data_IF_785478437393
#
_entry.id   IF_785478437393
#
_cell.length_a   1.000
_cell.length_b   1.000
_cell.length_c   1.000
_cell.angle_alpha   90.00
_cell.angle_beta   90.00
_cell.angle_gamma   90.00
#
_symmetry.space_group_name_H-M   'P 1'
#
loop_
_entity.id
_entity.type
_entity.pdbx_description
1 polymer ?
#
# COMPACT_ATOMS: atom_id res chain seq x y z
N UNK A 1 -18.69 -30.85 0.01
CA UNK A 1 -17.61 -29.89 -0.66
C UNK A 1 -15.94 -29.83 0.45
N UNK A 2 -15.38 -29.80 -0.49
CA UNK A 2 -14.19 -28.77 0.19
C UNK A 2 -12.59 -29.32 -1.22
N UNK A 3 -12.97 -29.09 -2.23
CA UNK A 3 -11.94 -29.40 -3.09
C UNK A 3 -10.72 -28.28 -1.82
N UNK A 4 -9.61 -28.64 -1.48
CA UNK A 4 -8.55 -28.30 -0.86
C UNK A 4 -7.52 -28.43 -2.08
N UNK A 5 -7.52 -27.20 -3.20
CA UNK A 5 -6.60 -27.46 -3.98
C UNK A 5 -4.81 -27.15 -3.36
N UNK A 6 -4.87 -28.72 -3.58
CA UNK A 6 -2.87 -28.15 -3.20
C UNK A 6 -2.16 -27.49 -4.21
N UNK A 7 -1.99 -26.21 -4.08
CA UNK A 7 -1.22 -24.76 -4.81
C UNK A 7 0.25 -25.48 -4.38
N UNK A 8 0.68 -26.29 -5.44
CA UNK A 8 1.84 -25.99 -5.76
C UNK A 8 3.02 -25.37 -4.67
N UNK A 9 4.48 -26.00 -4.79
CA UNK A 9 5.10 -25.62 -4.36
C UNK A 9 5.98 -24.66 -5.61
N UNK A 10 6.22 -23.54 -4.98
CA UNK A 10 6.57 -22.51 -5.97
C UNK A 10 7.60 -22.70 -6.71
N UNK A 11 8.44 -22.88 -7.81
CA UNK A 11 9.47 -23.26 -8.29
C UNK A 11 10.28 -22.03 -7.94
N UNK A 12 11.62 -22.47 -6.89
CA UNK A 12 12.70 -22.17 -6.79
C UNK A 12 13.82 -21.55 -7.95
N UNK A 13 14.73 -19.98 -8.12
CA UNK A 13 15.64 -20.00 -8.92
C UNK A 13 16.66 -21.30 -9.09
N UNK A 14 16.86 -21.88 -7.77
CA UNK A 14 17.33 -23.14 -7.66
C UNK A 14 17.01 -24.31 -8.71
N UNK A 15 15.67 -24.58 -8.64
CA UNK A 15 14.79 -25.65 -9.17
C UNK A 15 15.15 -25.47 -10.80
N UNK A 16 14.70 -23.97 -11.13
CA UNK A 16 15.25 -23.75 -12.73
C UNK A 16 16.93 -24.06 -13.20
N UNK A 17 17.57 -23.62 -12.18
CA UNK A 17 19.30 -23.87 -12.79
C UNK A 17 19.83 -25.42 -12.50
N UNK A 18 18.86 -26.43 -11.96
CA UNK A 18 19.11 -27.64 -11.89
C UNK A 18 18.45 -28.15 -12.80
N UNK A 19 17.46 -27.68 -13.63
CA UNK A 19 16.42 -28.24 -14.31
C UNK A 19 17.26 -29.05 -16.17
N UNK A 20 17.52 -30.26 -15.91
CA UNK A 20 17.55 -31.18 -17.19
C UNK A 20 16.75 -31.90 -17.91
N UNK A 21 16.91 -31.36 -19.39
CA UNK A 21 16.15 -31.86 -20.29
C UNK A 21 16.60 -33.38 -21.23
N UNK A 22 16.49 -34.37 -21.23
CA UNK A 22 16.31 -34.90 -21.87
C UNK A 22 16.34 -34.99 -23.73
N UNK A 23 17.41 -35.50 -24.47
CA UNK A 23 17.34 -35.48 -25.76
C UNK A 23 16.80 -35.92 -26.57
N UNK A 24 15.98 -35.10 -27.36
CA UNK A 24 14.87 -35.54 -28.34
C UNK A 24 15.22 -37.37 -28.72
N UNK A 25 14.41 -37.98 -29.01
CA UNK A 25 14.19 -38.94 -29.60
C UNK A 25 14.82 -39.15 -31.14
N UNK A 26 15.75 -40.00 -31.61
CA UNK A 26 16.14 -40.38 -32.91
C UNK A 26 15.55 -39.76 -33.97
N UNK A 27 15.36 -38.67 -34.79
CA UNK A 27 14.97 -38.87 -36.13
C UNK A 27 13.98 -37.28 -35.74
N UNK A 28 13.87 -37.04 -34.54
CA UNK A 28 12.98 -35.59 -34.06
C UNK A 28 13.56 -34.15 -33.56
N UNK A 29 13.34 -33.49 -34.16
CA UNK A 29 13.83 -32.08 -33.87
C UNK A 29 13.92 -31.65 -32.43
N UNK A 30 15.01 -31.10 -31.75
CA UNK A 30 14.01 -30.67 -30.74
C UNK A 30 14.54 -29.12 -30.65
N UNK A 31 14.12 -28.55 -29.58
CA UNK A 31 14.83 -27.19 -29.26
C UNK A 31 16.78 -26.75 -29.29
N UNK A 32 16.89 -25.75 -29.80
CA UNK A 32 18.79 -25.54 -29.14
C UNK A 32 18.96 -25.71 -27.97
N UNK A 33 19.92 -26.46 -27.80
CA UNK A 33 20.29 -26.19 -26.47
C UNK A 33 20.78 -24.92 -25.86
N UNK A 34 21.56 -24.21 -26.57
CA UNK A 34 21.98 -22.85 -26.39
C UNK A 34 20.96 -21.63 -26.42
N UNK A 35 19.60 -21.92 -27.04
CA UNK A 35 17.95 -21.17 -26.75
C UNK A 35 17.82 -21.38 -25.43
N UNK A 36 17.69 -22.58 -25.60
CA UNK A 36 16.55 -23.03 -23.97
C UNK A 36 17.99 -22.51 -22.71
N UNK A 37 19.13 -22.68 -22.97
CA UNK A 37 19.73 -22.34 -21.63
C UNK A 37 19.68 -20.68 -21.47
N UNK A 38 19.80 -19.91 -22.55
CA UNK A 38 19.69 -18.61 -22.65
C UNK A 38 18.20 -18.26 -21.71
N UNK A 39 17.15 -18.71 -22.11
CA UNK A 39 15.74 -18.77 -21.66
C UNK A 39 15.73 -18.71 -20.24
N UNK A 40 16.48 -20.49 -19.89
CA UNK A 40 16.65 -20.45 -18.71
C UNK A 40 17.50 -19.60 -17.36
N UNK A 41 17.97 -19.15 -17.76
CA UNK A 41 19.03 -17.76 -17.04
C UNK A 41 18.01 -16.67 -16.94
N UNK A 42 17.23 -16.06 -18.06
CA UNK A 42 16.41 -15.07 -17.92
C UNK A 42 15.08 -15.25 -17.10
N UNK A 43 14.52 -16.73 -16.75
CA UNK A 43 14.04 -17.00 -15.85
C UNK A 43 14.11 -17.33 -14.38
N UNK A 44 15.43 -17.71 -14.40
CA UNK A 44 15.93 -17.79 -13.36
C UNK A 44 15.95 -16.52 -12.41
N UNK A 45 16.79 -15.28 -13.41
CA UNK A 45 16.96 -13.84 -13.04
C UNK A 45 15.69 -13.16 -12.65
N UNK A 46 14.81 -13.56 -13.23
CA UNK A 46 13.41 -13.14 -12.80
C UNK A 46 12.88 -13.65 -11.69
N UNK A 47 12.67 -15.18 -11.38
CA UNK A 47 12.11 -15.63 -10.94
C UNK A 47 12.98 -14.92 -9.26
N UNK A 48 13.93 -14.91 -9.14
CA UNK A 48 15.26 -14.44 -8.19
C UNK A 48 14.47 -12.87 -8.09
N UNK A 49 14.36 -12.06 -8.48
CA UNK A 49 13.89 -10.49 -8.53
C UNK A 49 12.32 -11.12 -8.13
N UNK A 50 11.59 -11.51 -8.25
CA UNK A 50 10.06 -11.73 -7.60
C UNK A 50 10.32 -11.91 -6.50
N UNK A 51 11.28 -12.98 -5.82
CA UNK A 51 11.65 -13.68 -4.85
C UNK A 51 12.16 -12.58 -3.60
N UNK A 52 12.72 -11.78 -4.39
CA UNK A 52 13.45 -10.78 -3.18
C UNK A 52 12.05 -9.69 -3.53
N UNK A 53 11.04 -9.54 -4.40
CA UNK A 53 9.87 -8.47 -3.89
C UNK A 53 8.76 -8.80 -3.28
N UNK A 54 8.69 -10.42 -2.94
CA UNK A 54 8.27 -10.61 -2.38
C UNK A 54 8.35 -10.63 -0.66
N UNK A 55 9.90 -11.03 -0.59
CA UNK A 55 10.38 -10.97 0.80
C UNK A 55 9.93 -9.38 1.19
N UNK A 56 10.72 -8.51 0.44
CA UNK A 56 10.50 -7.12 0.84
C UNK A 56 8.89 -6.95 1.14
N UNK A 57 8.22 -6.90 -0.02
CA UNK A 57 6.73 -6.96 0.76
C UNK A 57 5.96 -7.19 1.69
N UNK A 58 7.17 -8.50 2.25
CA UNK A 58 6.56 -9.48 3.16
C UNK A 58 7.36 -8.57 4.48
N UNK A 59 8.31 -8.55 4.87
CA UNK A 59 9.24 -7.57 5.60
C UNK A 59 8.29 -5.70 5.78
N UNK A 60 8.08 -5.60 4.34
CA UNK A 60 7.32 -4.05 4.68
C UNK A 60 5.43 -4.44 5.59
N UNK A 61 4.96 -5.64 5.03
CA UNK A 61 3.61 -5.98 5.36
C UNK A 61 3.70 -6.07 7.48
N UNK A 62 4.72 -6.82 7.36
CA UNK A 62 5.45 -6.92 8.83
C UNK A 62 5.45 -5.89 9.82
N UNK A 63 5.99 -4.96 9.41
CA UNK A 63 6.64 -3.81 9.74
C UNK A 63 5.24 -2.86 9.78
N UNK A 64 4.64 -2.86 8.85
CA UNK A 64 3.58 -1.81 8.37
C UNK A 64 2.39 -2.63 9.72
N UNK A 65 2.30 -3.72 9.83
CA UNK A 65 1.51 -4.87 10.91
C UNK A 65 1.93 -4.09 12.81
N UNK A 66 3.77 -3.83 12.40
CA UNK A 66 3.91 -4.19 14.17
C UNK A 66 3.59 -2.94 14.28
N UNK A 67 4.18 -1.53 13.22
CA UNK A 67 3.30 -0.06 13.33
C UNK A 67 2.07 0.08 13.54
N UNK A 68 1.58 -0.82 13.17
CA UNK A 68 -0.02 -1.02 13.42
C UNK A 68 -0.70 -1.16 14.67
N UNK A 69 0.43 -2.57 15.16
CA UNK A 69 0.00 -3.19 16.45
C UNK A 69 0.71 -2.35 17.49
N UNK A 70 2.10 -1.35 17.20
CA UNK A 70 2.44 -0.20 18.27
C UNK A 70 1.35 1.18 17.95
N UNK A 71 0.81 1.06 17.18
CA UNK A 71 -0.43 2.27 16.52
C UNK A 71 -1.22 2.16 17.53
N UNK A 72 -1.58 0.91 17.54
CA UNK A 72 -3.25 0.02 18.70
C UNK A 72 -2.77 -0.23 19.91
N UNK A 73 -1.82 -0.28 20.22
CA UNK A 73 -1.13 -0.69 21.77
C UNK A 73 -0.42 0.53 22.07
N UNK A 74 0.06 1.48 21.74
CA UNK A 74 0.50 2.90 21.91
C UNK A 74 -0.84 4.12 21.07
N UNK A 75 -1.81 3.40 20.74
CA UNK A 75 -2.96 4.40 20.22
C UNK A 75 -4.18 3.41 20.29
N UNK A 76 -4.12 2.94 21.54
CA UNK A 76 -6.03 2.09 22.20
C UNK A 76 -6.49 3.36 22.52
N UNK A 77 -6.19 4.66 21.96
CA UNK A 77 -6.61 6.04 23.31
C UNK A 77 -7.19 7.42 23.01
N UNK A 78 -7.70 6.64 21.34
CA UNK A 78 -8.54 7.82 21.08
C UNK A 78 -9.63 8.27 21.69
N UNK A 79 -10.80 7.54 22.40
CA UNK A 79 -11.08 7.18 22.96
C UNK A 79 -11.10 7.49 24.64
N UNK A 80 -10.35 6.79 24.31
CA UNK A 80 -9.63 6.73 26.13
C UNK A 80 -9.35 7.85 26.79
N UNK A 81 -8.36 8.67 25.68
CA UNK A 81 -7.89 10.15 26.05
C UNK A 81 -8.69 11.16 26.25
N UNK A 82 -9.69 11.16 25.86
CA UNK A 82 -10.86 12.02 25.28
C UNK A 82 -12.01 11.83 26.60
N UNK A 83 -12.30 10.57 26.56
CA UNK A 83 -12.84 9.97 27.98
C UNK A 83 -11.81 10.47 29.22
N UNK A 84 -10.65 9.89 29.42
CA UNK A 84 -9.72 10.12 31.00
C UNK A 84 -9.85 11.93 31.02
N UNK A 85 -9.88 13.01 29.91
CA UNK A 85 -9.19 14.55 29.85
C UNK A 85 -10.67 14.81 30.26
N UNK A 86 -12.35 14.37 29.93
CA UNK A 86 -12.98 14.70 30.40
C UNK A 86 -13.53 14.37 32.00
N UNK A 87 -13.58 13.16 32.03
CA UNK A 87 -13.02 12.92 33.52
C UNK A 87 -12.71 13.26 34.28
N UNK A 88 -11.00 13.98 34.51
CA UNK A 88 -10.23 14.56 35.06
C UNK A 88 -11.08 16.07 35.14
N UNK A 89 -11.46 17.02 34.29
CA UNK A 89 -11.86 17.99 34.44
C UNK A 89 -13.49 17.96 35.19
N UNK A 90 -14.21 17.00 35.09
CA UNK A 90 -15.41 16.50 35.26
C UNK A 90 -14.97 17.08 36.74
N UNK A 91 -13.73 16.50 37.16
CA UNK A 91 -13.59 15.95 38.49
C UNK A 91 -13.14 16.90 39.49
N UNK A 92 -12.00 18.14 38.37
CA UNK A 92 -11.75 19.15 39.08
C UNK A 92 -12.60 19.89 39.12
N UNK A 93 -14.10 20.07 38.58
CA UNK A 93 -15.08 21.38 38.21
C UNK A 93 -15.53 20.93 39.42
N UNK A 94 -16.21 18.94 39.94
CA UNK A 94 -16.83 19.33 41.04
C UNK A 94 -16.19 19.10 42.01
N UNK A 95 -14.86 19.10 42.24
CA UNK A 95 -13.73 19.55 43.46
C UNK A 95 -14.39 21.26 43.66
N UNK A 96 -14.00 21.62 42.42
CA UNK A 96 -13.69 23.49 42.52
C UNK A 96 -15.44 23.62 43.21
N UNK A 97 -16.34 23.27 42.68
CA UNK A 97 -17.50 23.73 43.13
C UNK A 97 -17.98 23.32 44.76
N UNK A 98 -17.79 21.90 44.94
CA UNK A 98 -18.05 21.66 46.25
C UNK A 98 -17.00 22.21 47.28
N UNK A 99 -15.83 22.71 46.86
CA UNK A 99 -14.87 23.76 47.77
C UNK A 99 -15.36 24.83 48.07
N UNK A 100 -16.16 25.53 46.66
CA UNK A 100 -16.84 26.42 46.91
C UNK A 100 -18.21 26.57 47.84
N UNK A 101 -18.90 25.50 47.59
CA UNK A 101 -20.37 25.20 48.52
C UNK A 101 -19.84 25.15 49.61
N UNK A 102 -19.12 24.12 50.36
CA UNK A 102 -18.48 24.32 51.26
C UNK A 102 -18.35 25.53 52.28
N UNK A 103 -17.29 26.66 51.62
CA UNK A 103 -16.84 27.63 51.85
C UNK A 103 -18.09 28.88 51.63
N UNK A 104 -18.79 28.43 50.93
CA UNK A 104 -20.07 29.29 51.88
C UNK A 104 -20.80 29.22 52.65
N UNK A 105 -21.52 27.35 52.67
CA UNK A 105 -22.00 26.80 53.33
C UNK A 105 -21.05 27.52 55.04
N UNK A 106 -20.10 27.62 55.37
CA UNK A 106 -19.34 27.59 56.37
C UNK A 106 -19.36 29.12 56.96
N UNK A 107 -20.23 30.30 55.56
CA UNK A 107 -19.90 31.25 56.20
C UNK A 107 -20.99 31.77 56.60
N UNK A 108 -22.14 31.17 55.47
CA UNK A 108 -23.28 31.26 56.39
C UNK A 108 -23.98 30.54 57.49
N UNK A 109 -23.79 29.38 57.89
CA UNK A 109 -23.56 29.15 59.06
C UNK A 109 -23.04 30.06 60.41
N UNK A 110 -21.55 30.69 60.62
CA UNK A 110 -20.69 31.38 60.89
C UNK A 110 -21.86 32.66 61.39
N UNK A 111 -22.50 33.24 60.00
CA UNK A 111 -23.17 34.47 60.41
C UNK A 111 -24.14 33.87 60.73
N UNK A 112 -24.92 32.72 60.75
CA UNK A 112 -26.15 32.29 61.51
C UNK A 112 -26.25 31.82 63.08
N UNK A 113 -24.10 31.60 63.56
CA UNK A 113 -24.29 31.41 65.14
C UNK A 113 -23.87 32.82 65.32
N UNK A 114 -23.10 33.69 64.52
CA UNK A 114 -23.58 35.12 65.18
C UNK A 114 -24.98 35.88 65.66
N UNK A 115 -25.81 35.75 64.57
CA UNK A 115 -27.04 35.55 64.71
C UNK A 115 -27.71 35.36 66.15
N UNK A 116 -27.46 34.42 65.80
CA UNK A 116 -27.95 33.59 66.96
C UNK A 116 -27.01 34.11 68.70
N UNK A 117 -25.65 34.07 68.72
CA UNK A 117 -25.63 34.95 69.70
C UNK A 117 -26.18 35.84 70.06
N UNK A 118 -25.91 37.00 69.16
CA UNK A 118 -26.74 38.37 69.10
C UNK A 118 -28.13 37.99 69.68
N UNK A 119 -29.13 37.40 69.07
CA UNK A 119 -30.38 36.86 70.00
C UNK A 119 -30.61 36.14 71.49
N UNK A 120 -29.04 35.33 71.54
CA UNK A 120 -29.73 35.01 72.93
C UNK A 120 -28.63 36.10 73.63
N UNK A 121 -28.04 37.16 73.05
CA UNK A 121 -28.01 38.22 74.25
C UNK A 121 -28.54 38.83 74.37
N UNK A 122 -29.47 39.29 73.70
CA UNK A 122 -30.87 40.18 73.96
C UNK A 122 -31.73 39.50 74.27
N UNK A 123 -31.78 38.20 74.44
CA UNK A 123 -33.03 37.29 75.21
C UNK A 123 -32.27 37.02 76.53
N UNK A 124 -31.20 37.26 77.03
CA UNK A 124 -30.79 37.40 77.92
C UNK A 124 -30.78 38.66 79.05
N UNK A 125 -30.30 39.72 78.32
CA UNK A 125 -30.34 40.95 78.74
C UNK A 125 -32.51 41.20 78.78
N UNK A 126 -33.38 41.07 78.37
CA UNK A 126 -34.02 40.41 78.27
C UNK A 126 -34.31 39.94 79.84
N UNK A 127 -34.04 38.86 80.38
CA UNK A 127 -34.59 38.19 81.18
C UNK A 127 -33.98 38.96 82.36
N UNK A 128 -33.11 39.94 82.00
CA UNK A 128 -31.88 40.21 83.22
C UNK A 128 -33.28 41.45 83.62
N UNK A 129 -33.55 42.28 82.42
CA UNK A 129 -34.52 43.28 82.65
C UNK A 129 -35.82 42.90 83.44
N UNK A 130 -36.48 41.24 83.42
CA UNK A 130 -37.33 41.02 83.71
C UNK A 130 -37.28 40.20 84.89
N UNK A 131 -35.53 39.75 85.49
CA UNK A 131 -35.80 39.66 86.65
C UNK A 131 -35.06 41.00 87.75
N UNK A 132 -34.90 41.60 86.97
CA UNK A 132 -35.06 43.16 88.04
C UNK A 132 -36.50 43.44 88.09
N UNK A 133 -37.20 42.68 87.62
CA UNK A 133 -38.70 43.60 88.15
C UNK A 133 -39.97 42.50 88.62
N UNK A 134 -39.22 41.53 89.89
CA UNK A 134 -40.15 40.62 91.06
C UNK A 134 -39.80 41.54 91.77
N UNK A 135 -41.04 41.66 93.15
CA UNK A 135 -40.67 43.61 93.83
C UNK A 135 -40.49 43.33 94.93
N UNK A 136 -39.79 43.94 95.35
CA UNK A 136 -39.38 44.71 96.60
C UNK A 136 -40.21 45.97 96.71
N UNK A 137 -41.65 45.76 97.03
CA UNK A 137 -42.63 46.83 97.34
C UNK A 137 -42.06 48.41 97.61
N UNK A 138 -41.93 49.39 96.36
CA UNK A 138 -42.47 50.66 96.69
C UNK A 138 -42.28 51.42 95.84
N UNK A 139 -43.46 52.27 95.46
CA UNK A 139 -44.15 52.36 94.00
C UNK A 139 -43.61 52.63 92.81
N UNK A 140 -43.45 51.62 92.18
CA UNK A 140 -42.84 51.71 90.46
C UNK A 140 -43.93 53.04 89.46
N UNK A 141 -43.76 54.27 89.42
CA UNK A 141 -44.19 54.55 88.45
C UNK A 141 -44.58 53.90 86.77
N UNK A 142 -46.06 54.23 85.95
CA UNK A 142 -46.05 54.07 85.03
C UNK A 142 -45.44 53.98 83.90
N UNK A 143 -44.27 55.03 83.95
CA UNK A 143 -43.25 55.75 83.31
C UNK A 143 -42.18 54.56 82.92
N UNK A 144 -42.07 53.64 84.09
CA UNK A 144 -40.98 52.89 83.90
C UNK A 144 -41.33 51.58 83.16
N UNK A 145 -42.30 50.92 83.55
CA UNK A 145 -43.19 49.82 82.32
C UNK A 145 -43.03 50.35 81.08
N UNK A 146 -43.40 51.64 80.79
CA UNK A 146 -43.21 52.22 79.40
C UNK A 146 -42.38 52.55 78.64
N UNK A 147 -40.84 52.53 79.93
CA UNK A 147 -39.26 52.96 79.21
C UNK A 147 -39.23 51.35 78.98
N UNK A 148 -39.22 50.60 79.27
CA UNK A 148 -38.78 49.08 79.71
C UNK A 148 -39.27 48.73 78.20
N UNK A 149 -40.91 48.62 78.20
CA UNK A 149 -41.59 48.37 77.00
C UNK A 149 -40.96 48.75 75.26
N UNK A 150 -40.44 50.05 75.52
CA UNK A 150 -39.73 51.11 74.50
C UNK A 150 -38.60 50.74 74.35
N UNK A 151 -37.73 50.02 74.80
CA UNK A 151 -36.17 49.47 74.81
C UNK A 151 -36.69 48.15 74.08
N UNK A 152 -37.59 46.81 74.59
CA UNK A 152 -37.96 46.03 74.18
C UNK A 152 -38.76 46.08 72.50
N UNK A 153 -39.61 47.55 72.07
CA UNK A 153 -40.13 47.67 71.10
C UNK A 153 -38.82 48.23 70.11
N UNK A 154 -37.80 49.09 70.71
CA UNK A 154 -36.56 48.79 69.90
C UNK A 154 -35.99 47.81 69.61
N UNK A 155 -35.56 46.87 70.20
CA UNK A 155 -34.97 45.80 70.17
C UNK A 155 -35.37 44.51 68.94
N UNK A 156 -36.75 44.79 69.50
CA UNK A 156 -37.66 43.77 68.56
C UNK A 156 -37.55 44.61 67.04
N UNK A 157 -37.42 45.75 66.77
CA UNK A 157 -37.37 46.83 65.66
C UNK A 157 -35.88 46.56 65.04
N UNK A 158 -35.33 46.53 65.95
CA UNK A 158 -33.54 46.24 65.61
C UNK A 158 -33.09 44.73 65.05
N UNK A 159 -33.73 43.66 65.48
CA UNK A 159 -34.08 42.40 64.73
C UNK A 159 -34.71 42.23 64.13
N UNK A 160 -35.18 42.83 63.64
CA UNK A 160 -36.15 42.40 62.58
C UNK A 160 -35.81 43.55 61.35
N UNK A 161 -35.03 44.45 61.76
CA UNK A 161 -34.07 45.04 60.47
C UNK A 161 -33.11 44.57 60.09
N UNK A 162 -31.88 43.89 61.14
CA UNK A 162 -30.99 43.24 61.03
C UNK A 162 -31.22 41.63 60.00
N UNK A 163 -32.65 41.23 60.49
CA UNK A 163 -32.71 39.78 59.50
C UNK A 163 -33.10 40.41 58.06
N UNK A 164 -34.14 41.61 58.13
CA UNK A 164 -34.41 41.93 56.46
C UNK A 164 -32.83 41.97 55.99
N UNK A 165 -32.10 43.13 56.04
CA UNK A 165 -31.03 43.65 55.58
C UNK A 165 -29.93 42.16 55.56
N UNK A 166 -29.74 41.14 56.48
CA UNK A 166 -29.23 39.68 56.24
C UNK A 166 -29.77 38.99 54.88
N UNK A 167 -31.04 39.12 54.95
CA UNK A 167 -31.68 38.51 54.35
C UNK A 167 -31.80 39.20 52.83
N UNK A 168 -31.41 40.66 52.54
CA UNK A 168 -31.42 41.40 51.34
C UNK A 168 -29.92 40.83 50.87
N UNK A 169 -28.93 41.23 51.77
CA UNK A 169 -27.33 40.89 51.45
C UNK A 169 -27.26 39.47 50.97
N UNK A 170 -27.72 38.44 51.88
CA UNK A 170 -27.86 36.87 51.06
C UNK A 170 -28.06 37.07 49.62
N UNK A 171 -29.55 37.27 49.44
CA UNK A 171 -30.42 37.52 48.37
C UNK A 171 -29.43 37.67 47.12
N UNK A 172 -28.46 39.41 47.29
CA UNK A 172 -27.58 40.32 46.18
C UNK A 172 -26.50 38.99 46.10
N UNK A 173 -26.09 38.34 46.97
CA UNK A 173 -24.78 36.99 47.26
C UNK A 173 -24.88 36.33 45.96
N UNK A 174 -26.31 35.92 46.53
CA UNK A 174 -26.83 34.31 45.20
C UNK A 174 -26.72 35.03 44.06
N UNK A 175 -27.37 35.76 44.00
CA UNK A 175 -27.66 37.20 42.60
C UNK A 175 -26.36 37.16 41.55
N UNK A 176 -25.30 38.04 42.93
CA UNK A 176 -24.05 37.90 42.15
C UNK A 176 -23.55 36.65 41.55
N UNK A 177 -22.93 35.51 42.59
CA UNK A 177 -23.17 34.61 42.46
C UNK A 177 -23.50 33.41 41.31
N UNK A 178 -24.55 33.38 40.84
CA UNK A 178 -25.22 33.10 39.80
C UNK A 178 -24.70 33.86 38.76
N UNK A 179 -24.71 35.00 38.89
CA UNK A 179 -24.07 35.78 37.51
C UNK A 179 -22.55 35.36 36.91
N UNK A 180 -21.68 35.53 38.56
CA UNK A 180 -20.71 34.64 38.20
C UNK A 180 -20.36 33.71 37.46
N UNK A 181 -21.06 32.93 37.68
CA UNK A 181 -21.41 30.89 37.17
C UNK A 181 -21.67 31.14 35.92
N UNK A 182 -22.70 31.63 35.84
CA UNK A 182 -23.68 31.95 34.03
C UNK A 182 -22.19 33.07 32.92
N UNK A 183 -21.19 34.03 33.84
CA UNK A 183 -20.53 34.33 33.09
C UNK A 183 -19.20 33.34 32.79
N UNK A 184 -18.96 32.80 33.88
CA UNK A 184 -17.90 30.95 33.52
C UNK A 184 -18.26 30.23 32.51
N UNK A 185 -19.82 29.87 33.03
CA UNK A 185 -20.20 28.55 31.82
C UNK A 185 -20.13 29.25 30.13
N UNK A 186 -21.21 30.69 30.14
CA UNK A 186 -20.77 31.01 28.79
C UNK A 186 -19.45 31.20 28.61
N UNK A 187 -18.47 31.83 28.95
CA UNK A 187 -16.73 31.80 28.45
C UNK A 187 -15.86 30.51 28.29
N UNK A 188 -16.34 29.21 29.25
CA UNK A 188 -16.38 28.08 28.98
C UNK A 188 -16.47 27.40 27.72
N UNK A 189 -17.73 27.41 27.44
CA UNK A 189 -18.84 27.43 26.20
C UNK A 189 -18.56 28.02 25.12
N UNK A 190 -17.73 29.40 25.40
CA UNK A 190 -17.18 30.07 24.01
C UNK A 190 -15.89 29.44 23.42
N UNK A 191 -15.04 29.32 24.26
CA UNK A 191 -13.68 28.73 23.90
C UNK A 191 -13.70 27.10 23.74
N UNK A 192 -14.53 26.47 24.47
CA UNK A 192 -15.18 24.86 23.95
C UNK A 192 -15.22 25.09 22.00
N UNK A 193 -16.30 26.18 21.91
CA UNK A 193 -16.67 25.78 20.60
C UNK A 193 -15.61 26.57 19.41
N UNK A 194 -14.97 27.77 20.20
CA UNK A 194 -13.60 28.15 19.44
C UNK A 194 -12.71 26.78 18.57
N UNK A 195 -12.31 25.79 20.22
CA UNK A 195 -11.53 24.97 19.65
C UNK A 195 -11.96 23.78 19.16
N UNK A 196 -12.87 23.60 19.09
CA UNK A 196 -13.38 22.57 18.04
C UNK A 196 -13.73 23.18 16.69
N UNK A 197 -13.69 24.10 16.34
CA UNK A 197 -13.92 24.88 15.06
C UNK A 197 -12.34 25.02 14.69
N UNK A 198 -11.84 25.09 15.12
CA UNK A 198 -10.35 25.52 14.77
C UNK A 198 -9.65 23.85 14.60
N UNK A 199 -10.34 23.00 15.35
CA UNK A 199 -9.70 21.74 15.19
C UNK A 199 -10.58 20.74 13.83
N UNK A 200 -11.80 21.69 13.71
CA UNK A 200 -12.69 21.30 12.72
C UNK A 200 -11.73 21.80 11.38
N UNK A 201 -11.58 23.11 11.46
CA UNK A 201 -11.09 23.63 10.26
C UNK A 201 -9.50 23.00 9.63
N UNK A 202 -8.54 22.55 10.61
CA UNK A 202 -7.41 21.85 10.39
C UNK A 202 -6.85 20.51 10.42
N UNK A 203 -8.61 19.62 10.80
CA UNK A 203 -8.79 18.51 10.06
C UNK A 203 -9.59 18.49 8.73
N UNK A 204 -9.73 19.50 8.30
CA UNK A 204 -10.47 19.60 6.69
C UNK A 204 -9.59 20.07 5.90
N UNK A 205 -8.29 21.06 6.33
CA UNK A 205 -7.55 21.62 5.14
C UNK A 205 -6.47 20.31 5.44
N UNK A 206 -6.04 19.29 6.38
CA UNK A 206 -5.19 18.19 6.30
C UNK A 206 -5.74 17.52 5.26
N UNK A 207 -6.82 16.87 5.83
CA UNK A 207 -7.92 15.95 4.36
C UNK A 207 -8.02 16.58 2.93
N UNK A 208 -8.22 17.86 2.93
CA UNK A 208 -7.69 18.35 2.02
C UNK A 208 -6.30 18.40 0.90
N UNK A 209 -5.42 18.24 1.88
CA UNK A 209 -4.52 18.58 1.37
C UNK A 209 -3.36 16.79 1.30
N UNK A 210 -4.30 16.08 2.25
CA UNK A 210 -3.85 14.49 1.60
C UNK A 210 -4.39 14.06 0.20
N UNK A 211 -5.93 14.25 0.07
CA UNK A 211 -6.57 14.41 -0.85
C UNK A 211 -5.88 14.69 -2.08
N UNK A 212 -5.29 15.97 -2.25
CA UNK A 212 -4.65 16.04 -3.49
C UNK A 212 -3.48 16.47 -3.86
N UNK A 213 -2.83 15.78 -2.58
CA UNK A 213 -1.41 14.82 -2.60
C UNK A 213 -1.75 13.13 -3.17
N UNK A 214 -2.63 12.60 -2.94
CA UNK A 214 -2.92 11.28 -3.55
C UNK A 214 -3.54 11.54 -5.20
N UNK A 215 -4.20 12.89 -4.88
CA UNK A 215 -4.67 12.66 -6.30
C UNK A 215 -3.46 13.28 -7.75
N UNK A 216 -2.77 14.18 -6.98
CA UNK A 216 -1.37 14.28 -7.83
C UNK A 216 -0.48 13.06 -7.94
N UNK A 217 -0.35 12.29 -6.97
CA UNK A 217 0.59 10.87 -7.03
C UNK A 217 -0.48 9.86 -7.66
N UNK A 218 -1.19 9.63 -7.81
CA UNK A 218 -1.96 8.84 -8.72
C UNK A 218 -2.26 9.17 -10.52
N UNK A 219 -2.34 11.06 -10.48
CA UNK A 219 -2.26 11.45 -12.01
C UNK A 219 -1.10 11.09 -12.35
N UNK A 220 0.75 11.19 -11.92
CA UNK A 220 1.91 11.35 -12.16
C UNK A 220 2.18 10.27 -12.38
N UNK A 221 2.02 9.06 -11.30
CA UNK A 221 1.92 7.07 -11.84
C UNK A 221 1.07 7.12 -12.90
N UNK A 222 -0.01 7.38 -13.48
CA UNK A 222 -0.64 6.96 -14.44
C UNK A 222 0.11 7.83 -15.60
N UNK A 223 0.63 9.02 -15.94
CA UNK A 223 1.37 9.55 -17.05
C UNK A 223 2.18 8.86 -17.19
N UNK A 224 3.27 8.49 -16.28
CA UNK A 224 4.63 7.80 -15.94
C UNK A 224 4.38 6.34 -16.36
N UNK A 225 3.26 5.48 -16.15
CA UNK A 225 2.82 3.87 -16.79
C UNK A 225 2.28 4.15 -18.26
N UNK A 226 1.47 5.46 -18.30
CA UNK A 226 1.17 5.55 -20.04
C UNK A 226 2.13 5.99 -20.81
N UNK A 227 3.51 6.41 -20.92
CA UNK A 227 4.76 6.72 -21.21
C UNK A 227 5.43 5.35 -21.17
N UNK A 228 5.61 4.69 -20.06
CA UNK A 228 6.13 3.08 -20.20
C UNK A 228 5.49 2.16 -21.39
N UNK A 229 4.45 1.91 -21.16
CA UNK A 229 3.81 1.45 -22.08
C UNK A 229 4.46 1.95 -23.72
N UNK A 230 3.80 2.89 -23.76
CA UNK A 230 4.20 3.43 -25.28
C UNK A 230 5.62 3.54 -25.60
N UNK A 231 6.96 3.47 -24.91
CA UNK A 231 7.90 3.13 -25.21
C UNK A 231 7.99 1.63 -24.69
N UNK A 232 7.60 1.19 -24.39
CA UNK A 232 7.92 -0.27 -24.43
C UNK A 232 7.01 -0.85 -25.87
N UNK A 233 5.73 -0.26 -26.35
CA UNK A 233 5.33 -0.96 -27.48
C UNK A 233 6.48 -0.14 -28.73
N UNK A 234 6.51 0.95 -28.68
CA UNK A 234 7.61 1.49 -30.07
C UNK A 234 8.89 0.49 -30.30
N UNK A 235 9.46 0.21 -28.73
CA UNK A 235 10.67 -0.75 -29.03
C UNK A 235 10.22 -2.19 -29.70
N UNK A 236 9.29 -2.95 -28.96
CA UNK A 236 8.27 -4.00 -29.39
C UNK A 236 8.45 -3.93 -31.30
N UNK A 237 7.81 -2.73 -31.69
CA UNK A 237 7.28 -2.72 -33.06
C UNK A 237 8.80 -2.52 -33.56
N UNK A 238 9.70 -2.20 -33.41
CA UNK A 238 10.83 -1.76 -33.87
C UNK A 238 12.00 -2.77 -34.21
N UNK A 239 11.88 -3.76 -32.60
CA UNK A 239 12.29 -4.96 -32.76
C UNK A 239 11.35 -6.36 -34.20
N UNK A 240 10.40 -6.06 -33.97
CA UNK A 240 9.14 -6.97 -34.75
C UNK A 240 9.85 -6.49 -36.12
N UNK A 241 9.71 -5.41 -36.72
CA UNK A 241 10.02 -4.70 -37.81
C UNK A 241 11.61 -5.34 -38.54
N UNK A 242 12.31 -4.98 -37.24
CA UNK A 242 14.38 -5.61 -37.27
C UNK A 242 13.93 -6.99 -37.59
N UNK A 243 13.54 -7.60 -36.86
CA UNK A 243 13.75 -9.24 -37.03
C UNK A 243 12.81 -9.82 -38.81
N UNK A 244 12.10 -8.77 -38.85
CA UNK A 244 10.96 -9.22 -40.56
C UNK A 244 11.87 -9.15 -41.47
N UNK A 245 13.10 -7.86 -41.31
CA UNK A 245 13.84 -7.21 -42.47
C UNK A 245 14.58 -8.13 -42.37
N UNK A 246 15.25 -8.82 -41.46
CA UNK A 246 16.87 -9.97 -41.20
C UNK A 246 16.21 -10.92 -41.95
N UNK A 247 14.64 -11.83 -41.64
CA UNK A 247 14.12 -13.07 -41.98
C UNK A 247 14.09 -12.52 -43.82
N UNK A 248 13.21 -11.55 -44.24
CA UNK A 248 13.33 -10.90 -45.42
C UNK A 248 14.76 -11.08 -45.95
N UNK A 249 15.67 -10.66 -45.89
CA UNK A 249 17.05 -10.61 -46.11
C UNK A 249 17.35 -12.15 -46.34
N UNK A 250 17.42 -12.81 -45.16
CA UNK A 250 17.72 -14.15 -44.98
C UNK A 250 17.32 -15.10 -46.28
N UNK A 251 16.13 -14.89 -46.26
CA UNK A 251 14.68 -15.76 -47.99
C UNK A 251 15.96 -15.16 -48.96
N UNK A 252 15.90 -13.63 -49.23
CA UNK A 252 16.56 -12.99 -50.86
C UNK A 252 18.11 -13.60 -50.60
N UNK A 253 18.62 -14.10 -49.51
CA UNK A 253 20.20 -14.46 -49.78
C UNK A 253 20.04 -16.06 -50.16
N UNK A 254 19.10 -16.66 -49.47
CA UNK A 254 18.84 -18.42 -49.69
C UNK A 254 18.33 -18.55 -51.07
N UNK A 255 17.61 -17.73 -51.25
CA UNK A 255 17.30 -17.49 -52.58
C UNK A 255 17.99 -17.70 -53.83
N UNK A 256 19.09 -16.61 -53.84
CA UNK A 256 19.98 -16.08 -54.95
C UNK A 256 20.91 -17.62 -55.26
N UNK A 257 21.49 -17.95 -53.70
CA UNK A 257 22.36 -18.70 -53.53
C UNK A 257 21.83 -20.03 -53.82
N UNK A 258 20.90 -20.60 -53.88
CA UNK A 258 19.97 -21.26 -54.44
C UNK A 258 19.84 -21.73 -55.58
N UNK A 259 19.57 -20.50 -56.37
CA UNK A 259 19.77 -20.32 -58.02
C UNK A 259 21.05 -20.51 -58.46
N UNK A 260 21.93 -19.74 -57.56
CA UNK A 260 23.66 -19.78 -58.06
C UNK A 260 23.88 -21.53 -58.66
N UNK A 261 23.59 -22.23 -57.53
CA UNK A 261 23.96 -23.41 -56.91
C UNK A 261 23.19 -24.28 -58.33
N UNK A 262 22.20 -24.20 -58.49
CA UNK A 262 21.17 -25.04 -59.64
C UNK A 262 21.67 -24.55 -61.01
N UNK A 263 22.14 -23.12 -61.45
CA UNK A 263 22.77 -22.74 -62.31
C UNK A 263 23.73 -23.65 -62.32
N UNK A 264 24.94 -23.66 -61.47
CA UNK A 264 26.26 -24.48 -61.39
C UNK A 264 25.60 -25.90 -62.14
N UNK A 265 24.79 -26.74 -61.39
CA UNK A 265 24.86 -28.27 -61.06
C UNK A 265 24.02 -28.36 -62.22
N UNK A 266 23.09 -27.34 -63.09
CA UNK A 266 22.91 -27.42 -64.23
C UNK A 266 23.94 -27.58 -65.42
N UNK A 267 24.67 -26.76 -65.24
CA UNK A 267 25.67 -26.26 -66.40
C UNK A 267 27.05 -27.70 -65.96
N UNK A 268 27.10 -28.14 -65.20
CA UNK A 268 28.38 -29.54 -64.93
C UNK A 268 26.88 -30.59 -65.31
N UNK A 269 25.62 -30.95 -65.21
CA UNK A 269 25.10 -31.62 -66.19
C UNK A 269 25.03 -32.15 -67.52
N UNK A 270 25.18 -30.31 -67.84
CA UNK A 270 25.11 -30.63 -69.53
C UNK A 270 27.13 -30.92 -70.29
N UNK A 271 27.58 -30.35 -68.98
CA UNK A 271 29.13 -30.69 -69.33
C UNK A 271 29.05 -32.09 -69.67
N UNK A 272 28.63 -32.71 -68.85
CA UNK A 272 29.09 -34.62 -68.12
C UNK A 272 27.48 -34.95 -69.72
N UNK A 273 26.45 -34.41 -69.82
CA UNK A 273 25.68 -34.79 -71.25
C UNK A 273 26.99 -34.73 -72.64
N UNK A 274 27.42 -33.92 -72.35
CA UNK A 274 28.24 -33.60 -73.67
C UNK A 274 28.95 -34.66 -73.43
N UNK A 275 29.86 -34.89 -72.58
CA UNK A 275 31.47 -35.98 -72.34
C UNK A 275 30.62 -37.23 -72.71
N UNK A 276 29.61 -37.33 -72.04
CA UNK A 276 28.97 -39.07 -72.26
C UNK A 276 28.66 -39.03 -74.27
N UNK A 277 28.16 -38.23 -74.58
CA UNK A 277 28.35 -38.20 -76.22
C UNK A 277 29.22 -38.19 -77.01
N UNK A 278 30.56 -37.50 -76.50
CA UNK A 278 31.36 -37.63 -77.04
C UNK A 278 31.97 -39.01 -76.80
N UNK A 279 32.32 -39.55 -76.06
CA UNK A 279 32.47 -41.18 -75.11
C UNK A 279 31.69 -41.96 -76.08
N UNK A 280 30.68 -42.19 -76.67
CA UNK A 280 29.62 -42.69 -77.00
C UNK A 280 30.01 -42.86 -78.63
N UNK A 281 30.43 -41.66 -79.04
CA UNK A 281 30.98 -41.80 -80.80
C UNK A 281 32.29 -42.50 -80.64
N UNK A 282 33.50 -41.88 -80.05
CA UNK A 282 34.55 -43.13 -79.55
C UNK A 282 34.76 -43.96 -79.91
N UNK A 283 33.58 -44.47 -78.87
CA UNK A 283 33.53 -46.31 -78.65
C UNK A 283 32.87 -46.50 -79.99
N UNK A 284 32.16 -45.86 -80.43
CA UNK A 284 31.54 -46.72 -81.71
C UNK A 284 32.73 -46.61 -82.90
N UNK A 285 33.30 -45.19 -83.00
CA UNK A 285 34.48 -45.03 -83.95
C UNK A 285 35.52 -46.36 -83.82
N UNK A 286 35.84 -46.08 -82.22
CA UNK A 286 36.87 -47.06 -81.76
C UNK A 286 36.07 -48.92 -82.56
N UNK A 287 35.22 -49.15 -82.30
CA UNK A 287 34.41 -50.36 -82.08
C UNK A 287 34.63 -50.46 -83.89
N UNK A 288 34.25 -50.16 -84.88
CA UNK A 288 34.53 -49.97 -86.18
C UNK A 288 35.48 -50.29 -86.48
N UNK A 289 36.84 -49.18 -86.20
CA UNK A 289 38.13 -49.30 -86.25
C UNK A 289 38.71 -50.61 -85.92
N UNK A 290 38.56 -51.42 -84.99
CA UNK A 290 38.84 -52.59 -84.23
C UNK A 290 37.93 -53.61 -85.83
N UNK A 291 37.07 -53.67 -85.75
CA UNK A 291 36.26 -54.60 -86.69
C UNK A 291 37.13 -54.26 -87.76
N UNK A 292 37.26 -53.50 -88.44
CA UNK A 292 37.79 -52.91 -89.84
C UNK A 292 39.34 -53.85 -89.78
N UNK A 293 40.52 -53.61 -89.02
CA UNK A 293 41.59 -53.98 -88.15
C UNK A 293 41.27 -55.44 -88.54
N UNK A 294 40.67 -55.99 -87.76
CA UNK A 294 40.80 -57.70 -87.35
C UNK A 294 40.38 -58.27 -88.82
N UNK A 295 38.98 -57.67 -89.72
CA UNK A 295 38.82 -58.24 -90.73
C UNK A 295 40.20 -58.27 -91.50
N UNK A 296 40.75 -57.03 -92.10
CA UNK A 296 42.21 -56.59 -92.31
C UNK A 296 42.89 -58.37 -92.34
N UNK A 297 43.43 -58.69 -91.15
CA UNK A 297 44.70 -59.14 -90.43
C UNK A 297 43.79 -60.74 -90.51
N UNK A 298 42.48 -60.86 -90.76
CA UNK A 298 41.76 -62.60 -90.83
C UNK A 298 42.42 -62.68 -92.42
N UNK A 299 42.22 -61.11 -93.14
CA UNK A 299 42.35 -61.73 -95.04
C UNK A 299 43.37 -61.58 -95.59
N UNK A 300 44.65 -61.17 -94.25
CA UNK A 300 46.06 -61.88 -94.60
C UNK A 300 45.98 -62.80 -94.55
N UNK A 301 45.65 -63.42 -93.39
CA UNK A 301 46.01 -64.79 -92.93
C UNK A 301 45.30 -65.97 -93.78
N UNK A 302 44.44 -65.68 -94.62
CA UNK A 302 43.19 -66.45 -95.16
C UNK A 302 44.17 -66.91 -96.45
N UNK A 303 44.85 -65.25 -96.88
CA UNK A 303 45.84 -64.75 -98.17
C UNK A 303 47.38 -65.55 -97.77
N UNK A 304 47.87 -65.52 -96.58
CA UNK A 304 49.10 -66.76 -96.26
C UNK A 304 48.70 -67.79 -96.11
N UNK A 305 47.53 -68.48 -95.43
CA UNK A 305 47.17 -70.08 -95.75
C UNK A 305 46.77 -69.91 -97.43
N UNK A 306 46.45 -69.65 -98.22
CA UNK A 306 46.28 -69.96 -99.76
C UNK A 306 47.92 -70.28 -100.62
N UNK A 307 48.65 -69.56 -99.84
CA UNK A 307 49.74 -69.08 -100.39
C UNK A 307 50.66 -70.42 -100.01
N UNK A 308 50.24 -71.21 -99.20
CA UNK A 308 51.45 -72.26 -98.87
C UNK A 308 51.39 -73.63 -100.23
N UNK A 309 52.30 -73.52 -100.12
CA UNK A 309 52.42 -74.22 -101.83
C UNK A 309 52.16 -76.08 -101.54
N UNK A 310 51.04 -76.55 -102.05
CA UNK A 310 50.88 -77.58 -102.21
C UNK A 310 52.07 -78.85 -102.36
N UNK A 311 52.19 -79.75 -101.52
CA UNK A 311 53.38 -80.78 -101.94
C UNK A 311 53.69 -81.31 -103.27
N UNK A 312 55.07 -80.48 -103.82
CA UNK A 312 54.78 -80.85 -105.44
C UNK A 312 55.52 -82.87 -105.49
N UNK A 313 54.75 -83.63 -106.50
CA UNK A 313 54.70 -84.65 -106.42
C UNK A 313 55.64 -84.88 -107.39
N UNK A 314 57.09 -85.39 -107.25
CA UNK A 314 58.31 -85.85 -108.08
C UNK A 314 57.85 -87.18 -108.26
N UNK A 315 58.38 -87.63 -109.91
CA UNK A 315 57.70 -88.97 -110.76
C UNK A 315 58.80 -90.28 -109.98
N UNK A 316 58.13 -91.28 -110.08
CA UNK A 316 58.55 -92.85 -110.76
C UNK A 316 57.48 -93.55 -110.49
#
# INVERSE_FOLDING_TARGET
MNLEGNSSMPLTPADVHNVAFSKPPIGKRGYNEDEVDQFLDLVEDTLAEIQEENDDLRQQTDELKSELEQARAGGGGGGADEAAIRARVEAQLKQQFNAELAAAKAETERAKEEARAAKAEAEAAKKAAEGAMVPSGETAHPETHMQAAKVLGLAQEMADRMTTEAQAESRSMLEDARTAAEKQISSAEATARATLDDARMRAEKQVNEATATAERLVNEARIQAEKTISEANARAEAQIKAAEDKANALQADAERRHTEIMATVTQQKNALETRIAELRTFEREYRTRLRTMLQTQLEELDARGSAQPGPQSNNK
#
